data_IF_974767871812
#
_entry.id   IF_974767871812
#
_cell.length_a   1.000
_cell.length_b   1.000
_cell.length_c   1.000
_cell.angle_alpha   90.00
_cell.angle_beta   90.00
_cell.angle_gamma   90.00
#
_symmetry.space_group_name_H-M   'P 1'
#
loop_
_entity.id
_entity.type
_entity.pdbx_description
1 polymer ?
#
# COMPACT_ATOMS: atom_id res chain seq x y z
N UNK A 1 31.23 58.53 -9.53
CA UNK A 1 31.75 58.41 -8.16
C UNK A 1 30.97 56.92 -7.67
N UNK A 2 31.36 56.04 -7.78
CA UNK A 2 31.01 54.92 -7.13
C UNK A 2 30.57 55.43 -5.11
N UNK A 3 29.62 55.36 -4.90
CA UNK A 3 29.40 54.12 -3.49
C UNK A 3 28.03 53.01 -3.37
N UNK A 4 28.27 52.27 -3.18
CA UNK A 4 27.09 50.93 -3.16
C UNK A 4 27.26 50.48 -1.75
N UNK A 5 26.70 50.41 -0.55
CA UNK A 5 27.42 49.83 0.43
C UNK A 5 27.12 48.97 0.70
N UNK A 6 27.59 47.97 0.77
CA UNK A 6 27.64 46.99 1.50
C UNK A 6 27.13 46.24 2.93
N UNK A 7 26.08 46.16 3.26
CA UNK A 7 25.45 46.09 4.91
C UNK A 7 25.09 44.39 4.80
N UNK A 8 25.59 43.54 5.55
CA UNK A 8 25.60 42.32 5.63
C UNK A 8 24.52 42.13 6.11
N UNK A 9 24.04 40.86 5.79
CA UNK A 9 22.44 40.27 6.22
C UNK A 9 22.57 39.57 8.08
N UNK A 10 21.27 39.56 8.19
CA UNK A 10 20.98 38.41 9.12
C UNK A 10 19.14 37.70 8.37
N UNK A 11 19.05 36.53 7.35
CA UNK A 11 18.22 35.58 7.94
C UNK A 11 17.54 35.70 8.68
N UNK A 12 16.76 36.11 8.01
CA UNK A 12 15.23 36.00 8.33
C UNK A 12 14.38 34.51 8.26
N UNK A 13 14.66 33.83 9.45
CA UNK A 13 13.94 32.16 9.48
C UNK A 13 12.37 33.35 9.70
N UNK A 14 11.85 32.44 8.56
CA UNK A 14 10.43 32.57 8.19
C UNK A 14 9.29 32.07 7.23
N UNK A 15 10.14 30.60 6.55
CA UNK A 15 9.12 29.93 5.69
C UNK A 15 8.29 28.56 6.82
N UNK A 16 7.59 29.22 7.48
CA UNK A 16 6.78 27.85 8.22
C UNK A 16 5.80 27.26 7.05
N UNK A 17 6.29 26.67 6.54
CA UNK A 17 5.72 25.45 5.75
C UNK A 17 4.78 24.85 6.54
N UNK A 18 3.42 24.90 6.65
CA UNK A 18 2.63 23.92 7.48
C UNK A 18 3.19 22.58 6.43
N UNK A 19 3.79 21.89 7.47
CA UNK A 19 3.60 20.49 6.93
C UNK A 19 2.60 19.74 7.37
N UNK A 20 2.01 20.10 6.49
CA UNK A 20 0.60 18.74 6.39
C UNK A 20 1.24 17.20 6.31
N UNK A 21 1.63 16.71 7.71
CA UNK A 21 2.06 15.18 7.63
C UNK A 21 0.73 14.32 7.19
N UNK A 22 0.93 13.82 5.47
CA UNK A 22 0.36 13.05 4.84
C UNK A 22 0.87 11.71 5.44
N UNK A 23 0.67 11.66 6.85
CA UNK A 23 0.95 10.41 8.27
C UNK A 23 -0.26 9.47 8.14
N UNK A 24 -1.39 9.26 6.91
CA UNK A 24 -2.72 8.15 7.23
C UNK A 24 -2.35 7.30 6.22
N UNK A 25 -1.41 7.62 4.86
CA UNK A 25 -1.39 6.70 3.93
C UNK A 25 0.17 6.75 3.03
N UNK A 26 0.58 5.77 3.60
CA UNK A 26 1.98 5.53 2.98
C UNK A 26 2.57 5.29 1.54
N UNK A 27 1.45 5.18 0.59
CA UNK A 27 1.60 5.03 -0.42
C UNK A 27 1.50 6.70 -1.18
N UNK A 28 0.86 7.37 -0.59
CA UNK A 28 0.84 8.75 -0.78
C UNK A 28 1.89 9.82 -1.29
N UNK A 29 2.24 9.96 -2.01
CA UNK A 29 3.67 10.80 -2.71
C UNK A 29 3.95 12.10 -1.92
N UNK A 30 4.87 11.89 -1.10
CA UNK A 30 5.62 13.38 -0.31
C UNK A 30 5.36 14.37 -1.35
N UNK A 31 4.58 15.61 -1.04
CA UNK A 31 4.71 16.97 -1.08
C UNK A 31 6.39 17.83 -1.11
N UNK A 32 6.61 17.74 -1.43
CA UNK A 32 8.31 18.94 -1.85
C UNK A 32 9.35 18.18 -1.61
N UNK A 33 10.36 18.42 -1.33
CA UNK A 33 11.74 17.91 -1.42
C UNK A 33 11.62 16.48 -0.51
N UNK A 34 12.10 15.59 -1.11
CA UNK A 34 12.24 13.90 -0.79
C UNK A 34 13.50 13.41 0.11
N UNK A 35 13.30 13.55 1.67
CA UNK A 35 14.26 13.28 2.60
C UNK A 35 14.67 11.49 1.93
N UNK A 36 15.94 11.04 2.33
CA UNK A 36 15.89 10.12 2.31
C UNK A 36 15.45 8.90 3.33
N UNK A 37 14.84 9.09 4.16
CA UNK A 37 14.14 8.28 5.45
C UNK A 37 13.00 8.37 4.52
N UNK A 38 12.69 9.24 3.87
CA UNK A 38 10.76 9.93 3.34
C UNK A 38 11.00 8.67 1.94
N UNK A 39 11.77 8.69 0.90
CA UNK A 39 12.35 7.66 0.06
C UNK A 39 12.49 6.26 0.73
N UNK A 40 12.66 6.29 1.62
CA UNK A 40 13.20 4.50 2.14
C UNK A 40 11.58 3.90 2.40
N UNK A 41 10.61 4.44 2.87
CA UNK A 41 9.58 4.24 3.66
C UNK A 41 8.36 4.25 2.96
N UNK A 42 8.21 4.94 1.63
CA UNK A 42 7.59 4.98 0.28
C UNK A 42 7.91 3.62 -0.77
N UNK A 43 9.02 3.43 -0.83
CA UNK A 43 9.95 2.18 -0.98
C UNK A 43 9.45 1.19 -0.87
N UNK A 44 9.01 0.66 0.63
CA UNK A 44 8.92 -0.30 1.55
C UNK A 44 7.19 -0.35 0.97
N UNK A 45 6.50 0.60 1.53
CA UNK A 45 5.13 0.66 1.43
C UNK A 45 4.38 0.03 -0.06
N UNK A 46 5.06 0.48 -1.35
CA UNK A 46 4.60 -0.02 -2.39
C UNK A 46 5.49 -1.12 -2.48
N UNK A 47 6.52 -1.65 -2.02
CA UNK A 47 6.95 -3.43 -2.39
C UNK A 47 5.99 -3.93 -1.50
N UNK A 48 5.29 -3.82 -0.07
CA UNK A 48 4.32 -4.40 0.39
C UNK A 48 2.79 -4.11 -0.44
N UNK A 49 2.78 -2.98 -0.75
CA UNK A 49 1.51 -3.06 -1.71
C UNK A 49 1.35 -3.86 -3.00
N UNK A 50 2.38 -3.73 -3.47
CA UNK A 50 2.78 -4.86 -4.87
C UNK A 50 2.58 -6.74 -4.31
N UNK A 51 2.98 -7.05 -3.02
CA UNK A 51 3.30 -8.36 -2.92
C UNK A 51 2.22 -8.32 -2.35
N UNK A 52 0.84 -7.62 -1.84
CA UNK A 52 -0.41 -7.60 -1.64
C UNK A 52 -1.02 -8.17 -2.81
N UNK A 53 -0.97 -7.13 -3.47
CA UNK A 53 -2.10 -7.25 -5.08
C UNK A 53 -1.34 -8.60 -5.68
N UNK A 54 -0.41 -9.19 -6.03
CA UNK A 54 0.18 -9.89 -6.32
C UNK A 54 -0.43 -11.31 -5.67
N UNK A 55 -0.53 -11.05 -4.44
CA UNK A 55 -0.96 -12.39 -3.34
C UNK A 55 -2.34 -12.65 -3.57
N UNK A 56 -3.19 -11.64 -3.60
CA UNK A 56 -5.06 -11.38 -3.75
C UNK A 56 -4.89 -12.04 -5.55
N UNK A 57 -4.93 -11.91 -6.25
CA UNK A 57 -4.69 -11.64 -7.34
C UNK A 57 -4.46 -12.95 -8.12
N UNK A 58 -3.31 -13.72 -7.28
CA UNK A 58 -2.61 -15.20 -7.45
C UNK A 58 -3.87 -15.82 -6.79
N UNK A 59 -4.18 -15.69 -5.75
CA UNK A 59 -5.11 -16.21 -4.38
C UNK A 59 -6.47 -16.58 -5.54
N UNK A 60 -6.96 -15.45 -6.38
CA UNK A 60 -8.09 -15.15 -7.09
C UNK A 60 -8.14 -16.05 -8.38
N UNK A 61 -7.19 -16.24 -9.23
CA UNK A 61 -6.71 -16.58 -9.99
C UNK A 61 -6.59 -18.22 -9.84
N UNK A 62 -6.12 -18.48 -8.52
CA UNK A 62 -6.42 -20.22 -8.13
C UNK A 62 -7.87 -20.78 -7.73
N UNK A 63 -8.14 -19.93 -6.73
CA UNK A 63 -9.77 -20.38 -6.84
C UNK A 63 -10.98 -20.31 -7.60
N UNK A 64 -10.50 -19.40 -8.68
CA UNK A 64 -11.38 -19.40 -9.90
C UNK A 64 -11.10 -21.10 -10.45
N UNK A 65 -10.22 -21.26 -10.95
CA UNK A 65 -9.75 -22.17 -11.32
C UNK A 65 -9.80 -23.51 -10.46
N UNK A 66 -9.62 -23.86 -9.19
CA UNK A 66 -10.13 -24.68 -8.76
C UNK A 66 -11.62 -24.89 -8.90
N UNK A 67 -12.86 -23.50 -8.76
CA UNK A 67 -13.71 -23.40 -9.01
C UNK A 67 -14.29 -24.20 -10.00
N UNK A 68 -13.54 -23.66 -11.25
CA UNK A 68 -13.60 -24.51 -12.97
C UNK A 68 -13.74 -25.79 -12.53
N UNK A 69 -12.22 -26.18 -12.24
CA UNK A 69 -12.14 -27.86 -12.27
C UNK A 69 -13.43 -28.46 -11.39
N UNK A 70 -14.07 -27.84 -10.14
CA UNK A 70 -14.83 -28.91 -9.34
C UNK A 70 -16.25 -28.95 -9.84
N UNK A 71 -16.63 -27.95 -10.97
CA UNK A 71 -17.71 -27.69 -11.79
C UNK A 71 -17.62 -28.90 -12.01
N UNK A 72 -16.83 -30.17 -13.21
CA UNK A 72 -16.68 -31.13 -14.02
C UNK A 72 -16.88 -32.25 -12.60
N UNK A 73 -16.94 -32.45 -11.34
CA UNK A 73 -16.25 -33.09 -10.29
C UNK A 73 -17.44 -32.99 -9.47
N UNK A 74 -18.83 -33.56 -9.67
CA UNK A 74 -19.91 -33.48 -9.07
C UNK A 74 -19.75 -34.12 -7.49
N UNK A 75 -18.71 -34.86 -6.90
CA UNK A 75 -18.33 -36.54 -6.14
C UNK A 75 -17.58 -35.30 -5.17
N UNK A 76 -16.48 -34.72 -5.43
CA UNK A 76 -15.93 -33.61 -4.49
C UNK A 76 -16.83 -32.14 -4.06
N UNK A 77 -17.61 -31.95 -5.03
CA UNK A 77 -18.40 -30.94 -4.36
C UNK A 77 -19.39 -31.14 -3.35
N UNK A 78 -19.90 -32.29 -4.02
CA UNK A 78 -21.22 -32.92 -2.45
C UNK A 78 -20.39 -32.64 -1.38
N UNK A 79 -19.29 -33.34 -1.32
CA UNK A 79 -18.01 -33.72 -0.33
C UNK A 79 -17.69 -32.28 0.43
N UNK A 80 -17.54 -31.16 -0.51
CA UNK A 80 -16.98 -30.49 0.61
C UNK A 80 -18.01 -29.28 0.94
N UNK A 81 -19.39 -29.45 0.15
CA UNK A 81 -20.56 -28.83 0.86
C UNK A 81 -21.33 -29.69 2.16
N UNK A 82 -20.99 -31.15 2.21
CA UNK A 82 -21.54 -31.61 3.07
C UNK A 82 -20.30 -31.44 4.10
N UNK A 83 -19.46 -31.57 4.24
CA UNK A 83 -18.37 -30.88 5.00
C UNK A 83 -18.45 -29.38 5.36
N UNK A 84 -18.95 -28.76 4.75
CA UNK A 84 -19.25 -27.27 5.58
C UNK A 84 -20.54 -27.20 6.44
N UNK A 85 -21.89 -28.25 5.69
CA UNK A 85 -22.71 -28.19 6.51
C UNK A 85 -22.69 -28.89 7.48
N UNK A 86 -22.07 -30.11 7.57
CA UNK A 86 -21.57 -30.35 8.84
C UNK A 86 -20.77 -30.24 9.79
N UNK A 87 -19.78 -28.97 9.34
CA UNK A 87 -19.41 -28.06 10.41
C UNK A 87 -20.36 -26.88 11.05
N UNK A 88 -21.12 -26.01 10.68
CA UNK A 88 -21.94 -25.68 10.69
C UNK A 88 -23.60 -26.32 11.68
N UNK A 89 -23.12 -27.13 11.53
CA UNK A 89 -24.17 -27.88 12.65
C UNK A 89 -23.48 -28.56 14.08
N UNK A 90 -22.17 -28.34 13.67
CA UNK A 90 -21.84 -28.97 14.91
C UNK A 90 -21.35 -27.56 16.32
N UNK A 91 -21.79 -26.51 15.66
CA UNK A 91 -21.42 -25.11 16.36
C UNK A 91 -23.03 -24.71 17.17
#
# INVERSE_FOLDING_TARGET
MIEIDTDSSPLVVGAQGSMENNEGDPLVLPSGPVTRSRAKRYGAAISLYVQVQITQELHDVAFNKCCEELEGIPRLVILLVACEVGVARMC
#
